data_IF_170201584758
#
_entry.id   IF_170201584758
#
_cell.length_a   1.000
_cell.length_b   1.000
_cell.length_c   1.000
_cell.angle_alpha   90.00
_cell.angle_beta   90.00
_cell.angle_gamma   90.00
#
_symmetry.space_group_name_H-M   'P 1'
#
loop_
_entity.id
_entity.type
_entity.pdbx_description
1 polymer ?
#
# COMPACT_ATOMS: atom_id res chain seq x y z
N UNK A 1 -9.77 20.54 6.05
CA UNK A 1 -9.60 19.92 5.36
C UNK A 1 -10.06 19.50 3.90
N UNK A 2 -11.06 18.44 4.35
CA UNK A 2 -11.81 17.80 2.92
C UNK A 2 -12.59 18.86 2.19
N UNK A 3 -13.17 20.10 2.45
CA UNK A 3 -13.80 21.42 2.57
C UNK A 3 -12.56 22.04 1.29
N UNK A 4 -11.41 22.09 2.03
CA UNK A 4 -10.63 23.05 1.22
C UNK A 4 -9.73 22.38 0.40
N UNK A 5 -9.48 21.06 -0.16
CA UNK A 5 -9.23 20.35 -1.11
C UNK A 5 -10.11 19.95 -2.17
N UNK A 6 -11.53 19.83 -0.96
CA UNK A 6 -12.50 20.07 -2.36
C UNK A 6 -13.08 21.38 -2.73
N UNK A 7 -12.87 22.49 -2.05
CA UNK A 7 -12.83 23.76 -3.01
C UNK A 7 -11.80 24.03 -3.91
N UNK A 8 -10.62 23.29 -3.69
CA UNK A 8 -9.32 23.65 -4.74
C UNK A 8 -9.72 22.95 -5.67
N UNK A 9 -10.20 21.71 -5.74
CA UNK A 9 -11.21 21.01 -7.17
C UNK A 9 -12.33 21.46 -7.57
N UNK A 10 -13.06 22.13 -6.81
CA UNK A 10 -14.32 22.84 -7.37
C UNK A 10 -13.99 23.51 -8.65
N UNK A 11 -12.63 24.41 -8.22
CA UNK A 11 -12.24 25.70 -8.81
C UNK A 11 -11.59 25.37 -10.11
N UNK A 12 -10.82 23.98 -9.96
CA UNK A 12 -10.13 23.79 -11.06
C UNK A 12 -11.03 23.00 -12.20
N UNK A 13 -12.10 22.21 -10.99
CA UNK A 13 -13.01 21.73 -11.79
C UNK A 13 -13.93 23.09 -13.58
N UNK A 14 -14.11 24.09 -12.63
CA UNK A 14 -14.49 24.98 -13.14
C UNK A 14 -13.50 25.79 -14.10
N UNK A 15 -12.36 25.97 -13.79
CA UNK A 15 -11.56 26.66 -15.03
C UNK A 15 -11.51 25.63 -15.69
N UNK A 16 -11.60 24.16 -15.92
CA UNK A 16 -11.61 23.17 -16.58
C UNK A 16 -12.65 22.82 -18.16
N UNK A 17 -13.82 23.72 -17.50
CA UNK A 17 -15.15 23.84 -18.22
C UNK A 17 -14.48 25.50 -19.03
N UNK A 18 -14.17 26.34 -18.33
CA UNK A 18 -13.79 27.63 -19.16
C UNK A 18 -12.70 27.35 -20.09
N UNK A 19 -12.16 26.38 -19.78
CA UNK A 19 -10.89 26.39 -21.19
C UNK A 19 -11.77 25.57 -22.01
N UNK A 20 -12.32 24.50 -21.75
CA UNK A 20 -13.12 23.94 -22.84
C UNK A 20 -13.81 25.02 -23.42
N UNK A 21 -14.86 25.93 -23.47
CA UNK A 21 -15.56 26.90 -23.76
C UNK A 21 -14.68 27.96 -24.37
N UNK A 22 -13.67 27.90 -23.94
CA UNK A 22 -12.32 29.19 -24.45
C UNK A 22 -12.12 28.47 -25.80
N UNK A 23 -11.82 27.02 -26.21
CA UNK A 23 -11.18 26.48 -27.23
C UNK A 23 -12.89 25.96 -28.24
N UNK A 24 -13.51 25.91 -27.29
CA UNK A 24 -14.74 26.17 -28.82
C UNK A 24 -15.08 27.84 -29.02
N UNK A 25 -14.92 28.96 -28.50
CA UNK A 25 -14.90 30.00 -28.71
C UNK A 25 -13.89 30.67 -29.82
N UNK A 26 -12.73 30.01 -29.65
CA UNK A 26 -11.30 30.52 -30.84
C UNK A 26 -11.90 29.41 -32.38
N UNK A 27 -12.47 28.06 -31.99
CA UNK A 27 -12.95 27.46 -32.77
C UNK A 27 -13.69 28.29 -34.09
N UNK A 28 -14.68 28.78 -33.17
CA UNK A 28 -15.87 29.52 -33.85
C UNK A 28 -15.21 30.90 -34.24
N UNK A 29 -14.32 31.82 -33.73
CA UNK A 29 -13.58 32.44 -34.39
C UNK A 29 -12.70 32.50 -35.58
N UNK A 30 -11.91 31.16 -35.78
CA UNK A 30 -11.31 30.62 -36.86
C UNK A 30 -12.43 30.52 -37.90
N UNK A 31 -13.15 30.02 -38.07
CA UNK A 31 -14.32 29.58 -38.86
C UNK A 31 -14.99 31.24 -39.29
N UNK A 32 -15.06 32.02 -38.64
CA UNK A 32 -15.67 33.54 -39.02
C UNK A 32 -14.51 34.13 -40.05
N UNK A 33 -13.52 33.67 -39.74
CA UNK A 33 -11.81 34.47 -39.83
C UNK A 33 -12.02 33.57 -41.63
N UNK A 34 -12.67 32.47 -41.61
CA UNK A 34 -12.46 31.45 -43.02
C UNK A 34 -13.33 32.01 -43.76
N UNK A 35 -14.37 32.35 -43.12
CA UNK A 35 -16.02 32.61 -43.84
C UNK A 35 -15.64 33.97 -44.78
N UNK A 36 -14.96 34.92 -43.91
CA UNK A 36 -13.91 35.78 -44.19
C UNK A 36 -13.59 35.85 -45.25
N UNK A 37 -12.43 35.25 -45.44
CA UNK A 37 -11.71 35.05 -46.23
C UNK A 37 -12.31 34.36 -47.40
N UNK A 38 -13.60 33.63 -47.71
CA UNK A 38 -14.48 33.28 -48.75
C UNK A 38 -15.53 34.38 -48.91
N UNK A 39 -15.92 35.01 -48.53
CA UNK A 39 -17.10 36.45 -49.15
C UNK A 39 -16.10 37.37 -49.39
N UNK A 40 -14.27 37.48 -49.45
CA UNK A 40 -13.49 38.27 -49.86
C UNK A 40 -13.57 37.80 -51.14
N UNK A 41 -13.13 36.87 -51.48
CA UNK A 41 -12.74 35.45 -52.28
C UNK A 41 -13.85 35.23 -53.52
N UNK A 42 -14.86 35.82 -52.85
CA UNK A 42 -16.14 36.18 -54.09
C UNK A 42 -16.68 37.26 -54.41
N UNK A 43 -16.07 38.50 -54.05
CA UNK A 43 -16.08 39.91 -54.19
C UNK A 43 -16.89 40.24 -53.81
N UNK A 44 -17.41 39.95 -52.30
CA UNK A 44 -18.44 40.54 -51.22
C UNK A 44 -17.62 41.35 -50.58
N UNK A 45 -18.35 42.61 -50.20
CA UNK A 45 -18.03 43.39 -49.09
C UNK A 45 -17.11 43.01 -47.75
N UNK A 46 -17.74 41.99 -47.63
CA UNK A 46 -16.90 41.35 -45.67
C UNK A 46 -18.06 41.45 -44.96
N UNK A 47 -19.22 42.50 -44.75
CA UNK A 47 -19.08 43.19 -43.78
C UNK A 47 -19.82 42.19 -42.83
N UNK A 48 -20.69 41.70 -43.10
CA UNK A 48 -21.63 40.56 -42.11
C UNK A 48 -20.33 39.68 -40.78
N UNK A 49 -19.53 38.98 -42.20
CA UNK A 49 -18.65 38.02 -41.30
C UNK A 49 -17.32 38.94 -40.13
N UNK A 50 -16.95 40.30 -40.89
CA UNK A 50 -16.51 41.54 -39.75
C UNK A 50 -16.81 41.68 -38.53
N UNK A 51 -18.04 41.72 -38.78
CA UNK A 51 -19.31 41.88 -37.58
C UNK A 51 -19.20 40.71 -36.30
N UNK A 52 -19.37 39.76 -36.94
CA UNK A 52 -18.97 38.12 -36.52
C UNK A 52 -17.78 38.20 -36.01
N UNK A 53 -16.62 38.07 -36.72
CA UNK A 53 -15.44 38.23 -35.66
C UNK A 53 -15.43 39.09 -34.88
N UNK A 54 -15.74 40.22 -34.77
CA UNK A 54 -15.52 41.28 -33.90
C UNK A 54 -16.45 40.75 -32.35
N UNK A 55 -17.93 40.43 -32.37
CA UNK A 55 -18.20 39.64 -31.22
C UNK A 55 -17.25 38.21 -31.21
N UNK A 56 -16.81 37.39 -31.77
CA UNK A 56 -16.42 36.37 -31.38
C UNK A 56 -14.93 36.80 -30.47
N UNK A 57 -14.04 37.86 -31.12
CA UNK A 57 -13.01 38.49 -30.31
C UNK A 57 -13.20 38.85 -28.82
N UNK A 58 -14.74 39.27 -28.88
CA UNK A 58 -14.77 40.00 -27.57
C UNK A 58 -15.39 38.86 -26.34
N UNK A 59 -15.79 37.62 -27.36
CA UNK A 59 -16.35 36.38 -26.57
C UNK A 59 -15.01 35.66 -25.90
N UNK A 60 -14.00 35.58 -26.80
CA UNK A 60 -12.59 35.04 -26.68
C UNK A 60 -12.19 35.60 -25.51
N UNK A 61 -12.01 37.43 -25.87
CA UNK A 61 -10.90 38.03 -24.42
C UNK A 61 -11.80 37.93 -23.12
N UNK A 62 -13.07 37.59 -23.12
CA UNK A 62 -14.15 37.98 -21.77
C UNK A 62 -13.67 36.31 -21.33
N UNK A 63 -13.46 35.30 -22.19
CA UNK A 63 -12.89 33.62 -22.00
C UNK A 63 -11.86 33.69 -20.98
N UNK A 64 -11.10 34.49 -21.93
CA UNK A 64 -9.57 34.35 -21.62
C UNK A 64 -9.15 35.31 -20.16
N UNK A 65 -10.09 36.14 -20.11
CA UNK A 65 -10.32 37.14 -18.53
C UNK A 65 -10.52 36.58 -17.57
N UNK A 66 -11.74 35.47 -17.38
CA UNK A 66 -12.14 34.62 -16.35
C UNK A 66 -11.43 33.51 -16.44
N UNK A 67 -10.84 33.00 -17.38
CA UNK A 67 -10.22 31.76 -16.93
C UNK A 67 -8.58 32.32 -16.36
N UNK A 68 -8.14 33.23 -16.56
CA UNK A 68 -7.03 34.35 -15.64
C UNK A 68 -7.41 34.06 -14.25
N UNK A 69 -8.44 35.02 -14.30
CA UNK A 69 -9.20 34.97 -12.70
C UNK A 69 -9.38 33.49 -12.18
N UNK A 70 -9.76 32.88 -12.62
CA UNK A 70 -10.17 31.22 -12.18
C UNK A 70 -8.67 31.08 -11.91
N UNK A 71 -7.64 30.49 -12.80
CA UNK A 71 -6.22 30.46 -12.30
C UNK A 71 -5.36 30.89 -11.37
N UNK A 72 -5.59 32.14 -10.93
CA UNK A 72 -5.13 33.06 -9.73
C UNK A 72 -6.05 32.35 -8.45
N UNK A 73 -7.21 32.27 -8.70
CA UNK A 73 -8.20 31.95 -7.72
C UNK A 73 -7.98 30.00 -6.75
N UNK A 74 -7.36 29.42 -8.19
CA UNK A 74 -6.71 28.15 -7.89
C UNK A 74 -5.91 28.03 -7.13
N UNK A 75 -4.45 28.61 -7.56
CA UNK A 75 -3.22 29.29 -7.02
C UNK A 75 -3.37 29.69 -5.42
N UNK A 76 -4.17 30.59 -5.30
CA UNK A 76 -4.37 31.18 -3.48
C UNK A 76 -5.01 30.18 -2.84
N UNK A 77 -6.18 29.08 -3.23
CA UNK A 77 -7.16 28.51 -2.77
C UNK A 77 -5.95 27.23 -2.33
N UNK A 78 -4.50 26.66 -2.97
CA UNK A 78 -3.96 26.35 -3.19
C UNK A 78 -3.05 26.56 -1.97
N UNK A 79 -2.27 27.29 -2.10
CA UNK A 79 -1.71 27.62 -1.07
C UNK A 79 -1.77 27.75 0.66
N UNK A 80 -3.51 28.27 0.51
CA UNK A 80 -3.45 28.01 1.91
C UNK A 80 -4.29 26.48 2.36
N UNK A 81 -4.34 25.65 1.27
CA UNK A 81 -4.45 24.29 1.90
C UNK A 81 -3.26 23.72 1.79
N UNK A 82 -2.17 24.11 1.40
CA UNK A 82 -0.96 23.08 1.40
C UNK A 82 -0.17 22.99 2.92
N UNK A 83 -0.04 23.66 3.59
CA UNK A 83 -0.30 23.70 5.14
C UNK A 83 -0.62 23.11 5.68
N UNK A 84 -2.22 22.69 5.89
CA UNK A 84 -3.09 21.89 6.77
C UNK A 84 -2.53 20.45 6.13
N UNK A 85 -2.74 20.26 4.92
CA UNK A 85 -2.52 18.80 3.75
C UNK A 85 -0.96 18.10 4.66
N UNK A 86 -0.34 18.89 4.21
CA UNK A 86 1.21 18.95 4.72
C UNK A 86 1.46 18.18 6.75
N UNK A 87 0.66 18.83 7.55
CA UNK A 87 0.66 18.58 8.55
C UNK A 87 -0.49 17.43 9.05
N UNK A 88 -1.72 16.94 8.32
CA UNK A 88 -1.86 15.33 7.99
C UNK A 88 -1.28 14.45 8.02
N UNK A 89 -0.05 14.48 7.11
CA UNK A 89 0.78 13.62 6.72
C UNK A 89 1.36 13.27 6.98
N UNK A 90 2.05 14.36 8.24
CA UNK A 90 3.12 14.03 9.10
C UNK A 90 2.59 13.58 10.56
N UNK A 91 1.52 14.00 10.59
CA UNK A 91 0.70 13.19 11.65
C UNK A 91 0.37 11.53 11.61
N UNK A 92 -0.17 11.42 10.55
CA UNK A 92 -0.57 10.01 9.74
C UNK A 92 1.18 9.04 9.48
N UNK A 93 2.12 9.85 9.08
CA UNK A 93 3.34 8.82 9.10
C UNK A 93 3.86 8.61 10.84
N UNK A 94 3.57 9.80 11.11
CA UNK A 94 3.75 9.33 12.92
C UNK A 94 3.19 8.33 13.53
N UNK A 95 1.88 8.39 12.84
CA UNK A 95 0.97 7.05 13.89
C UNK A 95 1.64 6.19 13.08
N UNK A 96 2.23 5.87 11.68
CA UNK A 96 2.44 4.49 11.14
C UNK A 96 3.73 4.32 11.96
N UNK A 97 4.93 5.53 12.28
CA UNK A 97 6.20 5.06 12.67
C UNK A 97 5.73 4.66 13.82
N UNK A 98 4.74 4.74 14.75
CA UNK A 98 4.89 4.50 16.32
C UNK A 98 4.27 2.94 16.36
N UNK A 99 3.39 2.78 15.40
CA UNK A 99 2.89 1.48 14.85
C UNK A 99 3.40 0.38 14.82
N UNK A 100 4.66 0.62 14.17
CA UNK A 100 6.10 0.01 13.19
C UNK A 100 6.96 -0.33 14.64
N UNK A 101 7.03 0.45 15.20
CA UNK A 101 8.07 1.15 16.38
C UNK A 101 7.00 -0.47 17.81
N UNK A 102 5.94 -0.34 18.11
CA UNK A 102 5.28 -1.11 18.80
C UNK A 102 5.24 -2.61 17.93
N UNK A 103 5.15 -2.77 17.12
CA UNK A 103 5.10 -4.25 16.44
C UNK A 103 6.54 -4.97 16.51
N UNK A 104 7.63 -3.43 16.56
CA UNK A 104 9.02 -4.28 16.36
C UNK A 104 9.55 -5.27 17.91
N UNK A 105 8.67 -3.96 18.97
CA UNK A 105 9.07 -4.91 20.39
C UNK A 105 8.23 -6.05 20.21
N UNK A 106 7.10 -6.27 19.94
CA UNK A 106 6.54 -7.81 19.77
C UNK A 106 7.28 -8.86 19.25
N UNK A 107 8.20 -8.01 18.43
CA UNK A 107 8.79 -9.35 17.22
C UNK A 107 10.30 -9.89 17.93
N UNK A 108 10.64 -8.96 18.46
CA UNK A 108 11.99 -8.92 19.53
C UNK A 108 11.83 -9.94 20.34
N UNK A 109 10.71 -9.90 21.51
CA UNK A 109 9.96 -10.65 22.37
C UNK A 109 9.95 -11.85 21.88
N UNK A 110 8.97 -12.05 20.56
CA UNK A 110 9.37 -13.42 19.99
C UNK A 110 9.68 -13.82 19.86
N UNK A 111 11.38 -13.46 19.40
CA UNK A 111 12.47 -14.13 19.00
C UNK A 111 13.13 -14.16 20.15
N UNK A 112 13.59 -13.77 21.19
CA UNK A 112 13.99 -13.91 22.47
C UNK A 112 13.30 -15.39 23.45
N UNK A 113 11.80 -14.90 22.82
CA UNK A 113 11.11 -16.33 24.02
C UNK A 113 11.57 -18.01 22.87
N UNK A 114 11.58 -17.63 21.49
CA UNK A 114 11.99 -18.61 20.45
C UNK A 114 13.49 -19.18 21.20
N UNK A 115 14.13 -18.47 21.32
CA UNK A 115 15.68 -18.24 21.49
C UNK A 115 15.16 -19.36 22.80
N UNK A 116 14.82 -18.85 23.87
CA UNK A 116 14.98 -19.47 25.25
C UNK A 116 14.46 -20.92 24.84
N UNK A 117 13.28 -21.01 24.51
CA UNK A 117 12.65 -22.18 24.18
C UNK A 117 13.76 -23.56 23.07
N UNK A 118 14.37 -22.97 22.45
CA UNK A 118 15.64 -23.84 21.99
C UNK A 118 16.15 -24.17 22.61
N UNK A 119 17.22 -23.33 23.65
CA UNK A 119 17.85 -23.07 24.88
C UNK A 119 16.88 -25.12 25.33
N UNK A 120 16.03 -24.23 25.94
CA UNK A 120 15.31 -25.77 27.12
C UNK A 120 15.28 -27.19 26.07
N UNK A 121 14.80 -26.28 24.86
CA UNK A 121 14.68 -28.31 23.87
C UNK A 121 16.08 -28.44 23.98
N UNK A 122 17.56 -28.04 23.66
CA UNK A 122 18.56 -28.30 23.59
C UNK A 122 19.18 -29.27 24.65
N UNK A 123 18.67 -28.88 26.18
CA UNK A 123 18.91 -29.40 27.59
C UNK A 123 18.08 -30.97 27.43
N UNK A 124 17.16 -30.57 27.08
CA UNK A 124 16.31 -31.44 27.33
C UNK A 124 16.87 -32.61 26.58
N UNK A 125 16.86 -32.67 25.03
CA UNK A 125 17.67 -33.54 24.31
C UNK A 125 19.30 -33.97 24.95
N UNK A 126 19.59 -33.11 25.32
CA UNK A 126 21.18 -33.60 26.22
C UNK A 126 20.77 -34.61 27.23
N UNK A 127 19.69 -34.36 28.09
CA UNK A 127 19.28 -34.98 28.81
C UNK A 127 18.69 -36.77 28.70
N UNK A 128 18.27 -36.28 27.78
CA UNK A 128 17.84 -37.47 26.82
C UNK A 128 18.60 -38.31 26.40
N UNK A 129 19.73 -37.77 25.67
CA UNK A 129 20.46 -38.56 25.11
C UNK A 129 21.74 -39.41 26.40
N UNK A 130 21.71 -38.46 27.59
CA UNK A 130 22.43 -39.52 28.86
C UNK A 130 21.63 -40.69 28.86
N UNK A 131 19.70 -40.31 29.04
CA UNK A 131 19.28 -41.64 29.64
C UNK A 131 19.19 -42.82 28.30
N UNK A 132 19.54 -42.58 27.77
CA UNK A 132 19.80 -43.64 26.28
C UNK A 132 21.01 -44.12 26.35
N UNK A 133 22.19 -43.34 26.79
CA UNK A 133 23.71 -44.37 27.05
C UNK A 133 23.80 -44.65 28.20
N UNK A 134 23.36 -43.89 29.11
CA UNK A 134 23.04 -45.02 30.49
C UNK A 134 22.04 -46.32 30.07
N UNK A 135 20.85 -46.22 30.12
CA UNK A 135 20.22 -47.16 29.53
C UNK A 135 20.95 -48.33 28.68
N UNK A 136 21.37 -47.87 27.74
CA UNK A 136 22.62 -48.88 26.74
C UNK A 136 23.80 -49.59 27.41
N UNK A 137 24.08 -48.61 28.33
CA UNK A 137 25.44 -49.56 29.49
C UNK A 137 25.02 -50.31 30.14
N UNK A 138 23.71 -50.05 30.27
CA UNK A 138 23.21 -51.25 31.75
C UNK A 138 22.47 -52.19 31.06
N UNK A 139 22.16 -52.42 30.42
CA UNK A 139 21.43 -53.52 29.52
C UNK A 139 22.52 -54.68 28.57
N UNK A 140 23.89 -54.83 28.39
CA UNK A 140 24.74 -55.64 28.21
C UNK A 140 24.91 -56.20 29.44
N UNK A 141 25.06 -56.38 30.30
CA UNK A 141 24.66 -56.84 31.40
C UNK A 141 23.51 -58.00 31.85
N UNK A 142 22.69 -58.18 31.06
CA UNK A 142 21.36 -58.44 30.98
C UNK A 142 21.25 -59.92 29.28
N UNK A 143 21.93 -59.43 28.80
CA UNK A 143 21.78 -59.82 27.24
C UNK A 143 22.60 -60.82 26.82
N UNK A 144 23.24 -61.44 27.92
CA UNK A 144 23.58 -62.81 27.14
C UNK A 144 22.43 -64.16 27.37
N UNK A 145 20.64 -63.84 27.58
CA UNK A 145 20.04 -64.38 27.15
C UNK A 145 18.58 -64.29 26.41
N UNK A 146 18.89 -63.52 25.73
CA UNK A 146 17.98 -62.55 24.81
C UNK A 146 18.90 -62.50 23.22
N UNK A 147 18.24 -63.20 22.38
CA UNK A 147 18.93 -63.26 20.99
C UNK A 147 18.36 -62.07 20.48
N UNK A 148 19.08 -61.17 19.83
CA UNK A 148 18.72 -60.79 18.26
C UNK A 148 17.91 -59.29 18.30
N UNK A 149 17.00 -59.04 19.22
CA UNK A 149 16.21 -58.33 19.50
C UNK A 149 15.98 -56.79 19.63
N UNK A 150 17.27 -56.76 20.18
CA UNK A 150 17.70 -55.52 21.28
C UNK A 150 18.58 -54.92 20.48
N UNK A 151 18.74 -54.27 19.31
CA UNK A 151 20.02 -53.38 18.50
C UNK A 151 19.53 -51.91 18.75
N UNK A 152 20.89 -51.08 18.99
CA UNK A 152 20.48 -49.50 19.11
C UNK A 152 19.38 -49.01 18.10
N UNK A 153 19.94 -49.57 16.89
CA UNK A 153 18.75 -48.99 15.76
C UNK A 153 17.00 -49.20 15.89
N UNK A 154 16.55 -50.38 16.31
CA UNK A 154 14.99 -50.29 17.21
C UNK A 154 14.67 -49.62 17.78
N UNK A 155 15.53 -49.09 19.05
CA UNK A 155 15.27 -48.54 19.72
C UNK A 155 15.39 -46.65 19.18
N UNK A 156 15.98 -46.14 18.53
CA UNK A 156 16.34 -44.89 17.69
C UNK A 156 15.08 -44.64 16.87
N UNK A 157 14.58 -45.89 16.20
CA UNK A 157 13.49 -45.78 15.45
C UNK A 157 12.49 -45.75 16.04
N UNK A 158 12.21 -45.92 17.26
CA UNK A 158 11.00 -46.19 18.64
C UNK A 158 10.90 -44.64 19.13
N UNK A 159 12.12 -43.88 19.64
CA UNK A 159 12.60 -42.60 19.91
C UNK A 159 12.22 -41.66 19.03
N UNK A 160 12.14 -41.44 17.77
CA UNK A 160 11.83 -40.91 16.70
C UNK A 160 10.83 -41.22 15.74
N UNK A 161 9.86 -42.24 16.06
CA UNK A 161 8.44 -42.46 16.40
C UNK A 161 7.63 -41.88 17.25
N UNK A 162 8.19 -41.71 18.65
CA UNK A 162 7.80 -40.75 19.52
C UNK A 162 7.82 -39.49 19.40
N UNK A 163 9.03 -39.51 19.27
CA UNK A 163 9.17 -37.56 18.76
C UNK A 163 8.37 -37.41 18.15
N UNK A 164 8.42 -37.82 16.32
CA UNK A 164 7.07 -37.63 15.50
C UNK A 164 5.73 -37.45 15.92
N UNK A 165 5.30 -38.35 16.46
CA UNK A 165 3.60 -38.28 17.07
C UNK A 165 3.85 -36.96 18.16
N UNK A 166 4.63 -36.73 19.12
CA UNK A 166 4.33 -35.60 19.75
C UNK A 166 4.70 -34.07 19.07
N UNK A 167 5.40 -34.68 18.44
CA UNK A 167 4.98 -32.94 17.11
C UNK A 167 3.82 -32.91 16.57
N UNK A 168 3.18 -33.56 16.03
CA UNK A 168 1.94 -33.90 15.81
C UNK A 168 0.80 -33.71 16.87
N UNK A 169 1.04 -34.23 17.95
CA UNK A 169 -0.32 -32.80 18.80
C UNK A 169 0.27 -31.67 19.16
N UNK A 170 1.72 -31.31 19.13
CA UNK A 170 2.14 -29.74 18.96
C UNK A 170 1.53 -28.93 17.97
N UNK A 171 2.05 -29.64 16.89
CA UNK A 171 1.26 -28.96 15.62
C UNK A 171 -0.58 -28.97 15.85
N UNK A 172 -1.16 -29.75 16.21
CA UNK A 172 -2.56 -29.79 16.33
C UNK A 172 -3.15 -29.20 17.53
N UNK A 173 -2.80 -28.84 18.57
CA UNK A 173 -2.78 -27.82 19.48
C UNK A 173 -2.15 -26.39 19.22
N UNK A 174 -1.40 -26.17 18.06
CA UNK A 174 -1.03 -24.80 17.48
C UNK A 174 -2.37 -24.18 16.44
N UNK A 175 -2.92 -25.56 15.98
CA UNK A 175 -3.50 -25.07 14.74
C UNK A 175 -5.29 -24.93 15.12
N UNK A 176 -5.51 -25.54 16.34
CA UNK A 176 -7.15 -25.19 17.27
C UNK A 176 -6.76 -23.98 18.05
N UNK A 177 -5.47 -23.72 18.12
CA UNK A 177 -5.06 -22.46 19.23
C UNK A 177 -5.03 -21.20 17.93
N UNK A 178 -5.00 -21.96 16.69
CA UNK A 178 -4.98 -20.42 15.90
C UNK A 178 -6.18 -20.17 15.44
N UNK A 179 -7.16 -21.25 15.20
CA UNK A 179 -8.50 -21.46 14.81
C UNK A 179 -9.72 -20.91 16.03
N UNK A 180 -9.31 -20.58 17.33
CA UNK A 180 -10.59 -20.38 17.97
C UNK A 180 -10.03 -19.36 18.62
N UNK A 181 -11.25 -18.66 17.87
CA UNK A 181 -11.53 -16.73 18.25
C UNK A 181 -12.06 -16.87 19.68
#
# INVERSE_FOLDING_TARGET
MIEALHHVRSLEAAAAVIAHELEAARGGLSRAEADLAQELADGEGGQTARKTITKHRGEVADLESVLRAHAEAVRIARADAEPEARAEVGDALAELHAAQDAEAVIIERAVAEMHAAAQRLHVLHHQAEGRVREFSAAYPKRGGHLGGACSPRSFRALAVARLATGHRLITDMLEDASNGE
#
